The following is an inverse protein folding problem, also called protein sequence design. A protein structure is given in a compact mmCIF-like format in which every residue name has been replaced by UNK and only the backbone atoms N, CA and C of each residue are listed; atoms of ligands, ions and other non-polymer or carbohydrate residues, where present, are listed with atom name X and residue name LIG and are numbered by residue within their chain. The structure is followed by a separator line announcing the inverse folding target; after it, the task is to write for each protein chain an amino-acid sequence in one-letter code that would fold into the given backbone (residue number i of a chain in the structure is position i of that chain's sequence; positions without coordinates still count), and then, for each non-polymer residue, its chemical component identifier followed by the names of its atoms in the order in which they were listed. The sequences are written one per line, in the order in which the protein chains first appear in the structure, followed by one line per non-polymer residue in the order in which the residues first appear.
data_IF_719770785730
#
_entry.id   IF_719770785730
#
_cell.length_a   1.000
_cell.length_b   1.000
_cell.length_c   1.000
_cell.angle_alpha   90.00
_cell.angle_beta   90.00
_cell.angle_gamma   90.00
#
_symmetry.space_group_name_H-M   'P 1'
#
loop_
_entity.id
_entity.type
_entity.pdbx_description
1 polymer ?
#
# COMPACT_ATOMS: atom_id res chain seq x y z
N UNK A 1 -7.79 1.84 -13.98
CA UNK A 1 -8.06 0.63 -13.30
C UNK A 1 -8.06 1.32 -11.84
N UNK A 2 -8.42 0.42 -10.95
CA UNK A 2 -9.35 0.81 -9.74
C UNK A 2 -7.95 0.89 -8.98
N UNK A 3 -8.06 2.51 -7.64
CA UNK A 3 -6.70 2.23 -6.95
C UNK A 3 -6.48 1.11 -6.17
N UNK A 4 -7.55 0.47 -5.33
CA UNK A 4 -7.59 -0.44 -4.76
C UNK A 4 -6.83 -1.56 -5.48
N UNK A 5 -7.05 -1.84 -6.44
CA UNK A 5 -6.33 -2.99 -7.20
C UNK A 5 -4.59 -3.12 -7.47
N UNK A 6 -4.16 -1.46 -7.40
CA UNK A 6 -3.10 -0.91 -7.80
C UNK A 6 -2.62 -1.78 -6.58
N UNK A 7 -3.05 -0.99 -5.25
CA UNK A 7 -2.45 -1.34 -3.44
C UNK A 7 -2.45 -2.43 -4.02
N UNK A 8 -3.48 -3.08 -3.60
CA UNK A 8 -3.47 -4.78 -3.49
C UNK A 8 -1.83 -5.57 -4.29
N UNK A 9 -2.56 -5.30 -5.40
CA UNK A 9 -0.27 -5.64 -6.03
C UNK A 9 0.09 -5.46 -5.34
N UNK A 10 1.18 -4.30 -4.98
CA UNK A 10 2.19 -3.36 -4.50
C UNK A 10 2.23 -4.41 -2.94
N UNK A 11 1.01 -4.75 -2.64
CA UNK A 11 0.92 -5.33 -0.69
C UNK A 11 1.62 -6.44 -1.34
N UNK A 12 1.23 -7.21 -2.27
CA UNK A 12 2.09 -8.59 -2.49
C UNK A 12 3.04 -9.09 -2.77
N UNK A 13 3.58 -7.55 -3.12
CA UNK A 13 5.12 -7.60 -3.43
C UNK A 13 5.42 -7.55 -5.01
N UNK A 14 4.00 -7.26 -5.68
CA UNK A 14 4.16 -7.20 -6.87
C UNK A 14 5.07 -5.94 -7.22
N UNK A 15 6.67 -5.67 -8.01
CA UNK A 15 6.80 -4.90 -8.51
C UNK A 15 6.62 -3.80 -9.34
N UNK A 16 6.45 -2.63 -9.09
CA UNK A 16 6.16 -1.30 -10.55
C UNK A 16 6.12 -1.63 -11.80
N UNK A 17 7.38 -2.21 -12.00
CA UNK A 17 7.80 -2.89 -13.44
C UNK A 17 6.81 -3.71 -13.96
N UNK A 18 6.48 -4.96 -13.28
CA UNK A 18 5.82 -6.02 -13.25
C UNK A 18 4.56 -5.48 -13.61
N UNK A 19 4.01 -4.36 -12.86
CA UNK A 19 2.63 -3.98 -12.82
C UNK A 19 2.17 -3.07 -13.94
N UNK A 20 3.14 -2.51 -14.23
CA UNK A 20 3.31 -1.91 -15.87
C UNK A 20 3.52 -2.53 -16.82
N UNK A 21 4.23 -3.58 -17.00
CA UNK A 21 3.91 -4.80 -17.80
C UNK A 21 3.00 -5.56 -18.09
N UNK A 22 2.27 -5.88 -17.20
CA UNK A 22 0.59 -6.78 -17.02
C UNK A 22 -0.28 -5.76 -17.60
N UNK A 23 -0.59 -4.56 -16.69
CA UNK A 23 -1.49 -3.25 -17.14
C UNK A 23 -0.96 -2.05 -17.79
N UNK A 24 -0.79 -2.69 -19.15
CA UNK A 24 0.01 -1.11 -20.18
C UNK A 24 -0.73 -0.22 -20.37
N UNK A 25 -2.00 -0.05 -19.67
CA UNK A 25 -2.79 0.62 -19.86
C UNK A 25 -2.60 1.93 -18.71
N UNK A 26 -2.05 1.77 -17.34
CA UNK A 26 -1.63 2.40 -16.55
C UNK A 26 -0.01 3.29 -16.68
N UNK A 27 0.22 4.40 -16.57
CA UNK A 27 1.47 4.79 -16.52
C UNK A 27 1.84 4.45 -14.63
N UNK A 28 3.76 4.98 -15.24
CA UNK A 28 4.12 5.03 -13.77
C UNK A 28 3.69 6.19 -12.68
N UNK A 29 3.32 7.41 -12.94
CA UNK A 29 2.57 8.23 -12.48
C UNK A 29 1.28 7.67 -11.73
N UNK A 30 0.56 7.01 -12.37
CA UNK A 30 -0.95 6.75 -11.66
C UNK A 30 -0.67 5.81 -10.93
N UNK A 31 0.69 4.91 -10.46
CA UNK A 31 0.94 4.58 -9.68
C UNK A 31 1.55 4.95 -8.53
N UNK A 32 2.31 6.40 -8.62
CA UNK A 32 2.37 6.77 -7.52
C UNK A 32 1.54 7.78 -6.72
N UNK A 33 0.63 8.61 -7.92
CA UNK A 33 -0.56 8.69 -7.56
C UNK A 33 -1.55 8.34 -6.38
N UNK A 34 -1.58 6.49 -6.48
CA UNK A 34 -1.87 5.49 -5.63
C UNK A 34 -1.62 5.97 -4.61
N UNK A 35 -0.47 5.92 -4.49
CA UNK A 35 0.74 5.34 -3.31
C UNK A 35 -0.03 6.87 -2.39
N UNK A 36 0.64 7.92 -2.95
CA UNK A 36 -0.12 9.31 -2.46
C UNK A 36 -1.30 9.33 -1.83
N UNK A 37 -2.66 8.90 -2.80
CA UNK A 37 -3.74 8.79 -2.23
C UNK A 37 -3.83 8.25 -0.96
N UNK A 38 -3.32 6.84 -0.81
CA UNK A 38 -3.00 5.58 0.03
C UNK A 38 -2.75 6.76 1.26
N UNK A 39 -1.44 6.85 0.96
CA UNK A 39 -0.87 7.59 2.32
C UNK A 39 -1.59 9.05 2.63
N UNK A 40 -2.15 9.97 2.36
CA UNK A 40 -3.20 10.81 2.56
C UNK A 40 -4.00 10.77 3.42
N UNK A 41 -5.08 8.96 2.89
CA UNK A 41 -5.90 8.41 3.42
C UNK A 41 -5.04 7.69 4.61
N UNK A 42 -4.10 7.16 4.79
CA UNK A 42 -3.55 6.77 6.32
C UNK A 42 -4.33 7.47 7.39
N UNK A 43 -4.37 6.60 8.38
CA UNK A 43 -4.36 7.14 9.52
C UNK A 43 -2.99 7.62 10.49
N UNK A 44 -2.60 9.34 10.23
CA UNK A 44 -1.35 9.41 10.44
C UNK A 44 -1.06 8.86 12.25
N UNK A 45 -0.65 8.20 12.31
CA UNK A 45 -0.72 6.91 13.65
C UNK A 45 0.49 7.65 14.68
N UNK A 46 -0.10 9.07 15.42
CA UNK A 46 0.66 9.68 16.70
C UNK A 46 -0.17 8.84 17.52
N UNK A 47 -0.65 7.99 17.42
CA UNK A 47 -1.52 6.92 18.58
C UNK A 47 -0.79 5.71 19.13
N UNK A 48 0.06 5.86 19.94
CA UNK A 48 0.89 4.76 20.51
C UNK A 48 0.15 3.70 21.26
N UNK A 49 -1.02 4.43 21.13
CA UNK A 49 -2.12 3.01 21.74
C UNK A 49 -2.54 2.13 20.92
N UNK A 50 -2.29 1.86 19.16
CA UNK A 50 -2.44 1.16 18.68
C UNK A 50 -1.39 0.27 18.48
N UNK A 51 0.03 -0.06 18.90
CA UNK A 51 1.20 -1.02 18.86
C UNK A 51 0.07 -2.01 19.32
N UNK A 52 -0.38 -2.35 19.37
CA UNK A 52 -1.05 -4.03 19.97
C UNK A 52 0.80 -4.83 20.43
N UNK A 53 0.89 -4.59 21.50
CA UNK A 53 2.13 -5.72 21.79
C UNK A 53 2.59 -6.78 21.08
N UNK A 54 3.16 -6.99 19.99
CA UNK A 54 3.51 -7.51 19.20
C UNK A 54 4.73 -9.17 19.37
N UNK A 55 3.69 -8.69 21.20
CA UNK A 55 4.46 -10.42 21.88
C UNK A 55 3.34 -10.67 22.65
N UNK A 56 3.29 -12.33 22.24
CA UNK A 56 2.29 -12.37 23.82
C UNK A 56 2.68 -12.64 24.82
N UNK A 57 2.05 -12.49 25.84
CA UNK A 57 2.61 -12.58 27.71
C UNK A 57 2.34 -13.81 27.83
N UNK A 58 3.50 -14.71 27.26
CA UNK A 58 3.74 -15.57 28.16
C UNK A 58 4.02 -15.90 29.37
N UNK A 59 3.16 -17.00 30.11
CA UNK A 59 2.77 -16.84 31.35
C UNK A 59 3.43 -16.95 32.38
#
# INVERSE_FOLDING_TARGET
MPVAVVLDNLAQGVEKAELLRSYPSIKSEDVDACIEYAAELAPKNNDTSRILPLFPKEG
#
